data_IF_533068202766
#
_entry.id   IF_533068202766
#
_cell.length_a   1.000
_cell.length_b   1.000
_cell.length_c   1.000
_cell.angle_alpha   90.00
_cell.angle_beta   90.00
_cell.angle_gamma   90.00
#
_symmetry.space_group_name_H-M   'P 1'
#
loop_
_entity.id
_entity.type
_entity.pdbx_description
1 polymer ?
#
# COMPACT_ATOMS: atom_id res chain seq x y z
N UNK A 1 -4.21 -5.09 -8.14
CA UNK A 1 -2.79 -5.65 -7.96
C UNK A 1 -2.15 -5.95 -8.83
N UNK A 2 -0.66 -6.37 -9.39
CA UNK A 2 0.09 -6.59 -10.59
C UNK A 2 -0.70 -7.75 -11.56
N UNK A 3 -1.18 -8.94 -10.31
CA UNK A 3 -2.18 -9.66 -11.79
C UNK A 3 -3.10 -8.86 -12.25
N UNK A 4 -4.04 -7.81 -12.04
CA UNK A 4 -4.76 -7.59 -12.43
C UNK A 4 -4.24 -6.78 -13.73
N UNK A 5 -3.07 -6.24 -14.09
CA UNK A 5 -2.34 -5.80 -14.99
C UNK A 5 -1.72 -6.92 -16.17
N UNK A 6 -1.51 -8.23 -15.85
CA UNK A 6 -1.16 -9.40 -16.25
C UNK A 6 -1.48 -9.26 -18.18
N UNK A 7 -2.62 -8.70 -18.54
CA UNK A 7 -3.47 -8.87 -19.56
C UNK A 7 -3.56 -7.57 -19.76
N UNK A 8 -3.36 -6.60 -19.73
CA UNK A 8 -3.39 -5.32 -20.06
C UNK A 8 -5.02 -4.78 -20.25
N UNK A 9 -5.67 -5.82 -19.32
CA UNK A 9 -7.07 -5.36 -19.26
C UNK A 9 -7.59 -4.62 -17.61
N UNK A 10 -6.26 -3.76 -17.08
CA UNK A 10 -6.97 -3.21 -15.57
C UNK A 10 -8.04 -2.09 -16.16
N UNK A 11 -8.29 -1.67 -16.58
CA UNK A 11 -9.47 -0.53 -16.74
C UNK A 11 -10.67 -0.85 -17.27
N UNK A 12 -10.36 -2.48 -17.80
CA UNK A 12 -12.33 -3.54 -17.82
C UNK A 12 -12.42 -4.01 -16.84
N UNK A 13 -11.38 -4.25 -16.22
CA UNK A 13 -11.81 -5.11 -14.63
C UNK A 13 -11.87 -3.96 -13.54
N UNK A 14 -11.35 -2.83 -13.43
CA UNK A 14 -11.77 -1.52 -12.65
C UNK A 14 -13.67 -1.42 -13.11
N UNK A 15 -13.50 -1.02 -14.35
CA UNK A 15 -14.79 -0.58 -14.70
C UNK A 15 -16.09 -2.32 -13.95
N UNK A 16 -15.57 -3.49 -14.04
CA UNK A 16 -16.67 -4.33 -13.95
C UNK A 16 -16.75 -4.57 -12.56
N UNK A 17 -15.56 -4.24 -11.72
CA UNK A 17 -15.44 -4.22 -10.20
C UNK A 17 -16.74 -2.92 -9.54
N UNK A 18 -16.54 -1.85 -10.37
CA UNK A 18 -17.12 -0.64 -10.28
C UNK A 18 -18.57 -0.95 -10.61
N UNK A 19 -18.89 -1.59 -11.77
CA UNK A 19 -20.38 -2.23 -11.81
C UNK A 19 -20.75 -3.22 -11.11
N UNK A 20 -20.13 -3.70 -10.22
CA UNK A 20 -20.87 -4.20 -9.01
C UNK A 20 -20.64 -3.89 -7.55
N UNK A 21 -20.39 -2.39 -7.43
CA UNK A 21 -20.33 -1.60 -6.13
C UNK A 21 -19.12 -1.43 -5.65
N UNK A 22 -18.23 -2.19 -6.06
CA UNK A 22 -16.58 -1.85 -5.89
C UNK A 22 -16.19 -0.77 -5.53
N UNK A 23 -15.28 0.40 -4.94
CA UNK A 23 -14.79 1.28 -5.05
C UNK A 23 -13.39 1.33 -5.31
N UNK A 24 -12.85 1.03 -6.59
CA UNK A 24 -11.55 0.46 -7.11
C UNK A 24 -10.44 2.10 -6.56
N UNK A 25 -9.72 2.17 -6.01
CA UNK A 25 -8.83 2.91 -5.78
C UNK A 25 -7.55 3.26 -6.39
N UNK A 26 -7.05 3.96 -7.12
CA UNK A 26 -5.97 4.07 -7.86
C UNK A 26 -5.50 5.47 -8.02
N UNK A 27 -5.43 6.06 -6.88
CA UNK A 27 -4.92 7.34 -6.73
C UNK A 27 -6.22 8.26 -6.67
N UNK A 28 -7.34 7.35 -6.43
CA UNK A 28 -8.94 8.33 -5.49
C UNK A 28 -8.84 7.58 -3.99
N UNK A 29 -9.79 8.09 -3.76
CA UNK A 29 -10.08 8.43 -2.05
C UNK A 29 -11.62 7.68 -1.69
N UNK A 30 -11.49 7.43 -0.97
CA UNK A 30 -13.64 7.05 -0.44
C UNK A 30 -13.18 7.33 0.90
N UNK A 31 -14.32 8.46 1.39
CA UNK A 31 -14.85 8.39 2.98
C UNK A 31 -15.92 7.74 3.78
N UNK A 32 -15.85 6.87 4.77
CA UNK A 32 -16.82 6.35 5.05
C UNK A 32 -17.17 7.05 6.43
N UNK A 33 -18.29 6.86 6.99
CA UNK A 33 -19.32 7.58 8.50
C UNK A 33 -19.11 6.32 9.36
N UNK A 34 -18.18 5.84 10.45
CA UNK A 34 -18.00 4.88 11.07
C UNK A 34 -18.00 5.30 12.20
N UNK A 35 -18.95 5.10 13.69
CA UNK A 35 -19.51 5.27 15.16
C UNK A 35 -19.11 6.88 14.88
N UNK A 36 -19.54 7.74 14.39
CA UNK A 36 -19.38 9.23 14.23
C UNK A 36 -18.11 9.50 14.16
N UNK A 37 -17.46 8.95 13.49
CA UNK A 37 -15.86 9.42 12.39
C UNK A 37 -16.31 9.28 11.53
N UNK A 38 -15.15 10.12 10.70
CA UNK A 38 -14.90 9.93 9.22
C UNK A 38 -13.67 9.27 9.06
N UNK A 39 -13.85 7.93 8.67
CA UNK A 39 -12.65 7.03 8.08
C UNK A 39 -12.47 7.67 6.45
N UNK A 40 -11.06 7.91 6.07
CA UNK A 40 -10.82 8.63 4.64
C UNK A 40 -10.25 6.94 4.32
N UNK A 41 -9.75 6.51 3.25
CA UNK A 41 -9.52 5.03 2.63
C UNK A 41 -8.47 5.85 1.33
N UNK A 42 -7.44 6.09 1.06
CA UNK A 42 -6.44 6.83 -0.23
C UNK A 42 -6.02 5.51 -0.53
N UNK A 43 -5.78 5.21 -1.64
CA UNK A 43 -5.06 3.67 -2.23
C UNK A 43 -4.73 4.10 -3.86
N UNK A 44 -3.37 3.11 -3.61
CA UNK A 44 -2.91 3.01 -5.08
C UNK A 44 -2.51 2.12 -5.06
N UNK A 45 -2.24 1.08 -6.10
CA UNK A 45 -1.16 -0.19 -6.29
C UNK A 45 0.01 0.11 -5.80
N UNK A 46 0.90 1.01 -6.18
CA UNK A 46 2.07 0.79 -6.02
C UNK A 46 3.07 0.54 -7.30
N UNK A 47 4.35 0.18 -6.43
CA UNK A 47 5.35 0.13 -7.99
C UNK A 47 6.79 -0.37 -6.74
N UNK A 48 7.56 -1.26 -8.00
CA UNK A 48 8.56 -1.63 -7.43
C UNK A 48 9.44 -0.54 -7.42
N UNK A 49 10.76 -0.61 -6.29
CA UNK A 49 11.72 0.02 -6.62
C UNK A 49 12.88 0.16 -5.52
N UNK A 50 12.92 -0.86 -4.32
CA UNK A 50 13.56 -1.25 -3.46
C UNK A 50 13.27 -0.30 -2.15
N UNK A 51 14.48 -0.65 -1.11
CA UNK A 51 13.64 0.16 0.55
C UNK A 51 15.08 0.53 0.67
N UNK A 52 15.79 0.60 0.13
CA UNK A 52 17.30 1.33 0.72
C UNK A 52 17.58 2.50 0.29
N UNK A 53 17.17 3.57 0.91
CA UNK A 53 18.00 4.99 -0.09
C UNK A 53 19.20 4.56 -0.04
N UNK A 54 19.80 5.17 -1.23
CA UNK A 54 21.07 5.56 -1.84
C UNK A 54 21.42 3.73 -2.29
N UNK A 55 20.92 2.96 -1.79
CA UNK A 55 21.00 1.57 -2.81
C UNK A 55 19.78 0.88 -3.69
N UNK A 56 18.59 2.12 -3.77
CA UNK A 56 17.85 1.98 -4.23
C UNK A 56 17.96 2.66 -5.89
N UNK A 57 17.06 2.10 -7.07
CA UNK A 57 16.87 2.62 -7.85
C UNK A 57 17.03 4.04 -8.52
N UNK A 58 18.17 5.23 -9.20
CA UNK A 58 17.71 5.97 -9.42
C UNK A 58 17.17 6.53 -10.52
N UNK A 59 16.75 7.26 -10.78
CA UNK A 59 15.87 8.10 -12.54
C UNK A 59 17.23 8.48 -12.83
N UNK A 60 17.84 6.99 -13.54
CA UNK A 60 19.31 7.28 -14.24
C UNK A 60 19.60 6.30 -14.62
N UNK A 61 20.44 6.52 -15.95
CA UNK A 61 20.59 5.21 -17.11
C UNK A 61 19.77 5.38 -18.45
N UNK A 62 19.70 3.88 -18.96
CA UNK A 62 18.67 3.72 -19.89
C UNK A 62 16.85 4.48 -19.93
N UNK A 63 16.37 4.49 -20.68
CA UNK A 63 14.97 4.78 -21.12
C UNK A 63 14.13 3.86 -19.82
N UNK A 64 14.44 2.66 -19.97
CA UNK A 64 13.26 1.62 -19.40
C UNK A 64 13.85 1.82 -17.99
N UNK A 65 14.91 1.84 -17.59
CA UNK A 65 15.02 2.12 -15.92
C UNK A 65 14.56 3.41 -15.74
N UNK A 66 14.84 4.57 -16.23
CA UNK A 66 14.03 5.66 -16.15
C UNK A 66 12.63 5.79 -15.76
N UNK A 67 12.13 5.03 -16.93
CA UNK A 67 10.63 4.96 -16.93
C UNK A 67 9.92 4.13 -15.72
N UNK A 68 10.56 2.95 -15.29
CA UNK A 68 10.20 2.35 -14.26
C UNK A 68 10.38 3.14 -13.06
N UNK A 69 11.69 3.59 -12.70
CA UNK A 69 11.86 4.88 -11.53
C UNK A 69 10.40 5.45 -11.43
N UNK A 70 10.53 6.68 -12.71
CA UNK A 70 9.40 7.48 -12.96
C UNK A 70 8.10 6.64 -12.25
N UNK A 71 7.51 5.62 -12.94
CA UNK A 71 6.20 5.00 -12.46
C UNK A 71 6.24 5.36 -11.38
N UNK A 72 7.38 4.26 -10.75
CA UNK A 72 7.14 4.39 -9.09
C UNK A 72 6.99 5.22 -8.31
N UNK A 73 7.60 6.93 -8.65
CA UNK A 73 7.49 8.20 -7.93
C UNK A 73 6.36 8.87 -8.33
N UNK A 74 5.94 8.42 -9.61
CA UNK A 74 4.48 9.10 -9.83
C UNK A 74 3.19 8.30 -9.26
N UNK A 75 3.56 7.03 -8.59
CA UNK A 75 2.26 6.72 -8.31
C UNK A 75 2.45 6.75 -6.39
N UNK A 76 3.73 6.44 -5.95
CA UNK A 76 3.81 7.31 -4.91
C UNK A 76 3.04 9.18 -4.43
N UNK A 77 3.71 9.86 -5.31
CA UNK A 77 3.31 11.20 -5.68
C UNK A 77 1.50 11.43 -5.32
N UNK A 78 0.85 10.58 -6.41
CA UNK A 78 -0.34 10.27 -6.77
C UNK A 78 -0.97 9.58 -5.01
N UNK A 79 -0.23 8.83 -4.35
CA UNK A 79 -1.04 8.13 -2.95
C UNK A 79 -0.69 9.53 -2.20
N UNK A 80 0.24 10.29 -2.08
CA UNK A 80 0.52 11.27 -1.31
C UNK A 80 -0.74 12.62 -1.40
N UNK A 81 -1.00 12.98 -2.57
CA UNK A 81 -1.93 13.64 -3.10
C UNK A 81 -3.57 13.38 -2.49
N UNK A 82 -3.48 12.28 -2.87
CA UNK A 82 -4.58 11.58 -2.64
C UNK A 82 -4.96 11.26 -1.03
N UNK A 83 -3.94 11.15 -0.23
CA UNK A 83 -4.31 10.46 0.66
C UNK A 83 -4.25 12.97 1.96
N UNK A 84 -3.49 13.99 1.28
CA UNK A 84 -3.48 14.72 1.58
C UNK A 84 -4.68 15.65 1.55
N UNK A 85 -5.74 14.99 0.48
CA UNK A 85 -6.50 15.67 0.13
C UNK A 85 -7.86 15.31 0.86
N UNK A 86 -7.64 14.43 2.14
CA UNK A 86 -8.62 13.83 2.60
C UNK A 86 -8.69 14.59 4.06
N UNK A 87 -9.97 15.18 4.00
CA UNK A 87 -10.35 16.07 5.71
C UNK A 87 -10.83 15.32 6.85
N UNK A 88 -10.65 14.27 7.24
CA UNK A 88 -10.87 13.44 7.56
C UNK A 88 -10.73 12.62 9.26
N UNK A 89 -11.03 12.55 9.89
CA UNK A 89 -10.82 12.39 11.27
C UNK A 89 -9.52 10.95 11.63
N UNK A 90 -9.53 9.84 10.90
CA UNK A 90 -9.08 8.81 10.20
C UNK A 90 -8.44 8.47 8.98
N UNK A 91 -7.38 8.16 8.77
CA UNK A 91 -6.87 8.08 7.16
C UNK A 91 -6.09 7.05 7.53
N UNK A 92 -6.27 5.97 6.42
CA UNK A 92 -5.61 4.68 6.08
C UNK A 92 -5.16 4.89 4.56
N UNK A 93 -3.97 4.28 4.23
CA UNK A 93 -2.91 3.65 3.02
C UNK A 93 -3.80 2.47 2.55
N UNK A 94 -4.25 1.98 1.14
CA UNK A 94 -4.28 0.78 0.94
C UNK A 94 -3.65 0.62 -0.40
N UNK A 95 -2.88 -0.15 -0.16
CA UNK A 95 -1.49 -0.88 -1.09
C UNK A 95 -1.78 -2.19 -1.38
N UNK A 96 -1.30 -2.52 -2.84
CA UNK A 96 -1.02 -3.49 -3.51
C UNK A 96 0.96 -3.76 -2.68
N UNK A 97 1.54 -3.08 -3.29
CA UNK A 97 3.48 -3.24 -2.99
C UNK A 97 3.29 -2.56 -1.64
N UNK A 98 4.39 -3.51 -1.10
CA UNK A 98 4.98 -3.26 0.26
C UNK A 98 5.72 -1.37 0.07
N UNK A 99 5.08 -1.03 1.69
CA UNK A 99 6.17 0.77 1.44
C UNK A 99 7.18 0.15 2.39
N UNK A 100 7.98 -0.46 3.22
CA UNK A 100 9.02 -1.59 4.00
C UNK A 100 9.02 -2.42 4.22
N UNK A 101 10.74 -2.32 4.45
CA UNK A 101 11.41 -4.29 3.60
C UNK A 101 10.73 -4.67 5.24
N UNK A 102 10.18 -4.29 6.12
CA UNK A 102 10.10 -5.19 7.66
C UNK A 102 8.84 -6.19 6.49
N UNK A 103 7.98 -5.95 5.99
CA UNK A 103 6.93 -6.94 5.57
C UNK A 103 7.07 -7.20 4.81
N UNK A 104 8.54 -7.78 3.81
CA UNK A 104 8.94 -8.45 2.54
C UNK A 104 9.76 -9.36 3.54
N UNK A 105 10.36 -9.52 4.64
CA UNK A 105 10.67 -10.22 5.57
C UNK A 105 10.46 -11.67 5.62
N UNK A 106 11.26 -12.68 4.77
CA UNK A 106 10.75 -13.94 4.61
C UNK A 106 10.57 -14.85 3.26
N UNK A 107 10.72 -13.54 2.52
CA UNK A 107 10.48 -13.53 0.82
C UNK A 107 12.42 -14.02 0.73
N UNK A 108 12.31 -14.59 -0.79
CA UNK A 108 13.72 -14.75 -1.47
C UNK A 108 14.47 -12.62 -1.39
N UNK A 109 16.07 -12.67 -0.76
CA UNK A 109 16.14 -11.12 -0.31
C UNK A 109 16.44 -10.31 -1.82
N UNK A 110 16.49 -11.58 -3.19
CA UNK A 110 17.08 -10.72 -4.51
C UNK A 110 15.62 -10.24 -5.17
N UNK A 111 14.52 -11.25 -4.04
CA UNK A 111 12.82 -10.27 -5.04
C UNK A 111 12.46 -9.06 -4.37
N UNK A 112 13.34 -8.61 -3.13
CA UNK A 112 12.74 -7.16 -2.57
C UNK A 112 12.91 -6.31 -3.57
N UNK A 113 13.68 -6.04 -4.75
CA UNK A 113 13.10 -4.52 -5.16
C UNK A 113 12.22 -4.44 -5.79
N UNK A 114 11.52 -5.55 -6.20
CA UNK A 114 10.55 -6.34 -6.69
C UNK A 114 9.18 -5.95 -6.46
N UNK A 115 9.06 -6.37 -4.57
CA UNK A 115 8.02 -6.39 -3.72
C UNK A 115 7.78 -4.97 -3.41
N UNK A 116 8.44 -4.23 -3.64
CA UNK A 116 8.04 -2.63 -2.83
C UNK A 116 8.88 -1.64 -3.00
N UNK A 117 8.17 -0.08 -2.52
CA UNK A 117 9.41 0.94 -2.46
C UNK A 117 9.46 1.95 -1.46
N UNK A 118 10.23 1.97 -1.03
CA UNK A 118 10.65 3.05 -0.05
C UNK A 118 9.80 4.33 -0.03
N UNK A 119 10.15 4.87 -1.32
CA UNK A 119 8.67 6.22 -1.92
C UNK A 119 7.29 6.18 -1.25
N UNK A 120 7.00 4.81 -1.50
CA UNK A 120 5.43 4.76 -0.70
C UNK A 120 5.41 4.69 1.07
N UNK A 121 6.84 4.75 1.30
CA UNK A 121 6.63 4.84 2.68
C UNK A 121 6.78 6.80 3.03
N UNK A 122 7.46 7.11 2.20
CA UNK A 122 8.00 8.55 2.43
C UNK A 122 6.69 9.52 1.84
N UNK A 123 5.98 8.59 0.77
CA UNK A 123 4.44 9.63 0.35
C UNK A 123 3.58 9.36 1.74
N UNK A 124 3.30 8.45 2.13
CA UNK A 124 2.39 7.99 3.43
C UNK A 124 3.12 8.68 4.95
N UNK A 125 4.13 8.67 5.34
CA UNK A 125 4.22 9.53 6.02
C UNK A 125 4.38 11.33 5.76
N UNK A 126 4.84 11.53 5.02
CA UNK A 126 4.47 13.02 4.79
C UNK A 126 2.92 13.41 4.82
N UNK A 127 2.09 12.15 4.20
CA UNK A 127 0.58 12.39 4.28
C UNK A 127 0.06 12.64 5.79
N UNK A 128 0.72 11.64 6.55
CA UNK A 128 0.02 11.36 7.96
C UNK A 128 -1.27 10.22 7.72
N UNK A 129 -1.02 8.83 7.52
CA UNK A 129 -1.78 8.05 7.67
C UNK A 129 -1.82 7.32 9.22
N UNK A 130 -2.85 6.91 9.39
CA UNK A 130 -2.75 6.28 10.67
C UNK A 130 -2.67 4.92 11.04
N UNK A 131 -2.95 4.27 9.42
CA UNK A 131 -2.46 2.36 9.34
C UNK A 131 -2.47 2.33 8.02
N UNK A 132 -1.31 1.70 7.58
CA UNK A 132 -0.99 1.24 6.24
C UNK A 132 -1.49 -0.16 5.94
N UNK A 133 -2.42 -0.75 4.93
CA UNK A 133 -2.50 -2.00 4.41
C UNK A 133 -2.28 -2.27 3.15
N UNK A 134 -1.68 -3.64 3.16
CA UNK A 134 -0.55 -3.85 1.79
C UNK A 134 -0.77 -5.48 1.18
N UNK A 135 -0.80 -5.88 0.27
CA UNK A 135 -0.89 -7.10 0.16
C UNK A 135 0.77 -7.49 -0.74
N UNK A 136 0.92 -8.45 -1.70
CA UNK A 136 1.71 -9.16 -2.70
C UNK A 136 3.18 -9.66 -2.00
N UNK A 137 3.29 -9.78 -0.88
CA UNK A 137 4.80 -10.39 -0.01
C UNK A 137 4.12 -11.28 0.52
N UNK A 138 3.82 -12.33 -0.33
CA UNK A 138 3.24 -13.65 -0.12
C UNK A 138 4.08 -14.78 1.10
N UNK A 139 5.09 -14.46 1.07
CA UNK A 139 6.17 -15.11 1.95
C UNK A 139 7.04 -14.28 3.28
N UNK A 140 6.78 -12.69 3.20
CA UNK A 140 6.85 -11.76 3.79
C UNK A 140 5.81 -11.79 5.41
N UNK A 141 6.68 -10.52 6.00
CA UNK A 141 6.19 -10.48 7.40
C UNK A 141 4.97 -9.83 7.65
N UNK A 142 4.09 -10.19 8.95
CA UNK A 142 2.48 -9.59 8.46
C UNK A 142 2.83 -7.82 9.23
N UNK A 143 3.65 -7.56 9.94
CA UNK A 143 3.92 -5.93 10.31
C UNK A 143 5.12 -5.50 10.48
N UNK A 144 5.33 -4.51 9.81
CA UNK A 144 5.96 -3.14 9.90
C UNK A 144 6.13 -1.84 10.24
N UNK A 145 6.40 -0.99 10.26
CA UNK A 145 6.92 0.34 10.67
C UNK A 145 7.58 1.27 9.38
N UNK A 146 6.78 2.26 9.20
CA UNK A 146 7.64 3.77 8.37
C UNK A 146 8.56 4.28 9.13
N UNK A 147 9.33 4.38 9.00
CA UNK A 147 10.22 5.34 9.14
C UNK A 147 9.37 6.78 10.41
N UNK A 148 8.09 7.16 9.91
CA UNK A 148 7.35 7.85 10.65
C UNK A 148 6.97 7.27 11.36
N UNK A 149 6.69 6.09 11.88
CA UNK A 149 6.01 5.50 12.33
C UNK A 149 4.82 4.92 12.82
N UNK A 150 4.24 4.81 11.38
CA UNK A 150 2.94 4.32 10.79
C UNK A 150 3.02 2.80 10.74
N UNK A 151 2.20 2.06 11.32
CA UNK A 151 2.16 0.48 11.18
C UNK A 151 1.53 0.23 10.26
N UNK A 152 2.36 -0.79 9.11
CA UNK A 152 2.35 -1.65 8.13
C UNK A 152 1.77 -2.63 8.39
N UNK A 153 0.62 -3.55 7.79
CA UNK A 153 -0.01 -4.18 7.72
C UNK A 153 -0.03 -5.00 6.48
N UNK A 154 0.73 -6.40 6.30
CA UNK A 154 0.79 -7.17 5.80
C UNK A 154 0.02 -8.24 5.40
N UNK A 155 -1.48 -7.83 4.45
CA UNK A 155 -2.60 -8.96 4.59
C UNK A 155 -2.60 -10.05 3.45
N UNK A 156 -1.63 -9.95 3.17
CA UNK A 156 -1.30 -11.45 2.03
C UNK A 156 -2.29 -12.76 2.39
N UNK A 157 -3.10 -13.59 2.10
CA UNK A 157 -3.34 -14.62 2.63
C UNK A 157 -2.84 -15.96 3.49
N UNK A 158 -1.26 -15.78 2.24
CA UNK A 158 -0.08 -16.84 2.99
C UNK A 158 -0.02 -16.36 4.24
N UNK A 159 0.35 -15.01 4.62
CA UNK A 159 0.79 -14.62 5.77
C UNK A 159 -0.56 -14.46 6.95
N UNK A 160 -1.21 -14.14 6.49
CA UNK A 160 -2.40 -14.29 7.57
C UNK A 160 -3.16 -15.27 7.62
N UNK A 161 -3.18 -16.33 6.65
CA UNK A 161 -3.75 -17.91 7.18
C UNK A 161 -5.08 -17.77 7.14
N UNK A 162 -5.64 -16.80 7.27
CA UNK A 162 -7.42 -16.27 7.42
C UNK A 162 -7.63 -15.86 6.71
N UNK A 163 -9.13 -15.67 6.50
CA UNK A 163 -9.62 -14.82 5.11
C UNK A 163 -9.88 -13.20 5.44
N UNK A 164 -9.40 -13.07 6.80
CA UNK A 164 -9.35 -11.81 6.91
C UNK A 164 -8.75 -11.12 8.41
N UNK A 165 -8.58 -10.21 8.73
CA UNK A 165 -7.75 -9.60 10.31
C UNK A 165 -8.75 -8.33 10.06
N UNK A 166 -8.85 -8.18 11.52
CA UNK A 166 -9.98 -7.19 11.97
C UNK A 166 -8.45 -6.21 12.82
N UNK A 167 -8.25 -4.97 12.53
CA UNK A 167 -6.95 -4.06 13.10
C UNK A 167 -8.34 -2.91 13.54
N UNK A 168 -7.76 -2.29 14.70
CA UNK A 168 -8.14 -1.31 15.57
C UNK A 168 -7.30 -0.15 15.25
N UNK A 169 -8.06 1.16 14.69
CA UNK A 169 -7.21 2.61 14.72
C UNK A 169 -7.66 3.47 15.14
N UNK A 170 -6.66 4.31 16.05
CA UNK A 170 -6.87 5.04 17.04
C UNK A 170 -5.86 4.82 18.04
N UNK A 171 -6.00 6.21 19.13
CA UNK A 171 -5.45 6.43 20.14
C UNK A 171 -5.62 4.66 21.36
N UNK A 172 -4.10 3.77 21.52
CA UNK A 172 -4.43 2.34 22.05
C UNK A 172 -4.84 1.50 21.52
N UNK A 173 -4.48 1.31 20.14
CA UNK A 173 -5.24 0.38 19.50
C UNK A 173 -4.49 -0.80 19.57
N UNK A 174 -4.80 -2.04 19.48
CA UNK A 174 -3.42 -3.45 20.15
C UNK A 174 -4.48 -4.23 18.60
N UNK A 175 -3.91 -5.16 18.16
CA UNK A 175 -4.33 -5.95 17.56
C UNK A 175 -4.91 -7.16 17.85
N UNK A 176 -6.34 -7.32 18.02
CA UNK A 176 -7.82 -8.22 18.13
C UNK A 176 -7.40 -9.56 16.95
N UNK A 177 -7.22 -10.89 18.27
CA UNK A 177 -7.19 -12.10 17.23
C UNK A 177 -8.39 -12.03 16.86
N UNK A 178 -9.35 -12.02 15.93
CA UNK A 178 -10.11 -12.13 15.37
C UNK A 178 -10.77 -13.75 15.44
N UNK A 179 -11.56 -13.84 15.83
CA UNK A 179 -12.22 -15.32 16.88
C UNK A 179 -12.57 -16.21 15.49
N UNK A 180 -12.36 -17.67 15.72
CA UNK A 180 -12.65 -18.45 14.98
C UNK A 180 -14.19 -19.12 14.98
#
# INVERSE_FOLDING_TARGET
GNHDCHSDQQDRISALMEGAGVHVLEGESTVLAVGGESLGIGGVKGFVGGFTEGASWGEFGESQMRELIRHTRESAERLQTTLEDLTVDRRIALLHYAPVEATVKGEHPQMYPFLGSFLLAEAIDAAGADLVVHGHAHYGSEEGVTPGGIQVRNVAHTVIRRPYRVFEVGAGASVGAGGA
#
